data_IF_605703752864
#
_entry.id   IF_605703752864
#
_cell.length_a   1.000
_cell.length_b   1.000
_cell.length_c   1.000
_cell.angle_alpha   90.00
_cell.angle_beta   90.00
_cell.angle_gamma   90.00
#
_symmetry.space_group_name_H-M   'P 1'
#
loop_
_entity.id
_entity.type
_entity.pdbx_description
1 polymer ?
#
# COMPACT_ATOMS: atom_id res chain seq x y z
N UNK A 1 7.10 -22.42 -41.52
CA UNK A 1 7.04 -21.36 -41.28
C UNK A 1 6.47 -21.20 -39.96
N UNK A 2 7.29 -20.30 -39.30
CA UNK A 2 6.99 -20.58 -37.79
C UNK A 2 6.36 -19.37 -37.26
N UNK A 3 5.18 -18.80 -36.84
CA UNK A 3 4.90 -17.98 -36.56
C UNK A 3 5.46 -17.62 -35.26
N UNK A 4 6.60 -16.56 -35.06
CA UNK A 4 6.70 -15.88 -33.82
C UNK A 4 5.95 -15.26 -33.53
N UNK A 5 5.37 -15.85 -32.60
CA UNK A 5 4.48 -14.43 -31.49
C UNK A 5 5.36 -14.18 -31.19
N UNK A 6 5.35 -12.83 -30.90
CA UNK A 6 6.10 -11.45 -30.31
C UNK A 6 5.69 -11.35 -28.45
N UNK A 7 6.79 -11.81 -27.79
CA UNK A 7 7.23 -11.59 -26.76
C UNK A 7 6.90 -10.77 -26.01
N UNK A 8 5.67 -10.39 -26.20
CA UNK A 8 5.51 -8.80 -24.76
C UNK A 8 5.97 -9.21 -23.46
N UNK A 9 7.11 -8.61 -23.32
CA UNK A 9 7.44 -8.42 -21.71
C UNK A 9 6.28 -8.64 -20.82
N UNK A 10 5.65 -9.26 -19.71
CA UNK A 10 5.19 -8.89 -18.69
C UNK A 10 5.27 -7.13 -18.36
N UNK A 11 4.56 -6.90 -19.07
CA UNK A 11 4.70 -4.76 -18.08
C UNK A 11 4.78 -5.01 -17.21
N UNK A 12 5.14 -5.09 -15.85
CA UNK A 12 5.57 -4.92 -14.70
C UNK A 12 4.01 -3.63 -13.94
N UNK A 13 2.92 -4.57 -13.77
CA UNK A 13 1.53 -3.52 -13.85
C UNK A 13 2.01 -2.12 -12.47
N UNK A 14 1.82 -1.34 -12.85
CA UNK A 14 2.03 0.01 -11.94
C UNK A 14 1.42 -0.28 -10.91
N UNK A 15 1.47 -0.32 -9.74
CA UNK A 15 1.17 -0.12 -7.83
C UNK A 15 1.26 0.82 -7.46
N UNK A 16 -0.17 0.96 -6.72
CA UNK A 16 0.37 2.23 -5.56
C UNK A 16 1.23 1.95 -4.71
N UNK A 17 2.16 2.86 -4.57
CA UNK A 17 3.17 2.93 -3.45
C UNK A 17 2.96 4.79 -2.71
N UNK A 18 3.75 4.86 -1.51
CA UNK A 18 3.78 6.03 -0.88
C UNK A 18 5.16 6.39 -0.78
N UNK A 19 5.26 7.91 -1.15
CA UNK A 19 6.98 8.25 -1.08
C UNK A 19 6.50 9.36 -0.52
N UNK A 20 8.08 9.58 0.21
CA UNK A 20 8.54 10.93 0.99
C UNK A 20 9.64 11.56 0.04
N UNK A 21 9.93 12.52 0.54
CA UNK A 21 11.10 13.44 -0.10
C UNK A 21 11.51 14.52 0.92
N UNK A 22 12.56 14.78 0.20
CA UNK A 22 13.55 16.36 0.88
C UNK A 22 12.33 17.61 0.76
N UNK A 23 12.27 17.60 -0.64
CA UNK A 23 10.65 18.46 -1.11
C UNK A 23 9.35 18.75 -0.69
N UNK A 24 9.15 17.62 0.39
CA UNK A 24 7.95 17.65 0.81
C UNK A 24 8.06 17.87 2.27
N UNK A 25 7.00 18.60 2.80
CA UNK A 25 7.12 18.69 4.11
C UNK A 25 7.22 17.99 5.65
N UNK A 26 7.79 17.92 6.29
CA UNK A 26 8.34 16.69 7.22
C UNK A 26 6.82 15.96 7.52
N UNK A 27 7.42 14.93 7.20
CA UNK A 27 6.47 13.62 7.69
C UNK A 27 5.57 13.56 6.87
N UNK A 28 5.18 14.85 5.68
CA UNK A 28 4.44 14.36 4.61
C UNK A 28 4.41 13.52 3.84
N UNK A 29 3.33 12.36 3.24
CA UNK A 29 3.75 11.14 2.22
C UNK A 29 2.64 11.40 0.81
N UNK A 30 3.07 11.54 -0.30
CA UNK A 30 2.33 11.90 -1.42
C UNK A 30 2.21 10.26 -2.05
N UNK A 31 0.84 10.27 -2.69
CA UNK A 31 0.88 8.34 -3.12
C UNK A 31 1.02 8.68 -4.78
N UNK A 32 1.91 7.61 -4.97
CA UNK A 32 2.05 7.94 -6.59
C UNK A 32 1.85 6.19 -6.84
N UNK A 33 2.25 5.90 -8.23
CA UNK A 33 2.30 4.80 -8.91
C UNK A 33 4.10 4.08 -9.69
N UNK A 34 4.13 2.94 -8.98
CA UNK A 34 5.24 2.49 -9.27
C UNK A 34 5.13 1.33 -10.21
N UNK A 35 6.42 0.64 -11.16
CA UNK A 35 6.58 -0.70 -11.76
C UNK A 35 6.79 -1.64 -11.13
N UNK A 36 7.55 -1.11 -9.61
CA UNK A 36 7.69 -2.38 -9.03
C UNK A 36 9.68 -2.93 -9.39
N UNK A 37 10.04 -1.81 -10.30
CA UNK A 37 11.92 -2.01 -10.22
C UNK A 37 12.22 -1.89 -9.17
N UNK A 38 13.54 -2.13 -9.19
CA UNK A 38 14.44 -1.83 -7.80
C UNK A 38 13.88 -0.05 -7.54
N UNK A 39 13.96 0.29 -6.26
CA UNK A 39 14.35 1.77 -5.94
C UNK A 39 15.04 2.37 -5.45
N UNK A 40 16.52 3.57 -6.20
CA UNK A 40 17.12 4.30 -5.85
C UNK A 40 17.12 5.62 -5.92
N UNK A 41 18.06 6.19 -5.77
CA UNK A 41 17.83 7.77 -5.64
C UNK A 41 17.26 8.60 -6.77
N UNK A 42 17.66 8.31 -7.79
CA UNK A 42 17.21 8.41 -9.02
C UNK A 42 15.79 7.78 -9.46
N UNK A 43 15.35 7.20 -9.03
CA UNK A 43 13.64 6.58 -9.00
C UNK A 43 13.00 7.97 -8.51
N UNK A 44 11.51 7.89 -9.41
CA UNK A 44 10.65 8.66 -9.35
C UNK A 44 9.32 8.28 -9.14
N UNK A 45 8.47 8.37 -8.24
CA UNK A 45 6.99 7.71 -8.85
C UNK A 45 6.29 8.23 -9.97
N UNK A 46 5.23 7.89 -10.25
CA UNK A 46 4.12 8.62 -11.47
C UNK A 46 3.03 8.25 -11.06
N UNK A 47 2.60 9.39 -10.71
CA UNK A 47 1.35 10.34 -10.42
C UNK A 47 -0.05 10.54 -11.12
N UNK A 48 -1.14 10.05 -10.66
CA UNK A 48 -2.11 9.72 -11.30
C UNK A 48 -2.44 11.72 -11.09
N UNK A 49 -3.49 12.20 -11.65
CA UNK A 49 -4.15 13.76 -12.26
C UNK A 49 -4.04 14.05 -10.52
N UNK A 50 -5.41 12.97 -10.26
CA UNK A 50 -6.02 13.38 -8.55
C UNK A 50 -4.71 12.99 -7.41
N UNK A 51 -3.40 12.59 -7.69
CA UNK A 51 -2.22 12.33 -6.76
C UNK A 51 -1.38 14.07 -6.97
N UNK A 52 -0.90 14.15 -8.58
CA UNK A 52 -0.53 15.53 -8.82
C UNK A 52 -1.29 16.63 -7.67
N UNK A 53 -2.92 16.92 -8.24
CA UNK A 53 -3.67 17.53 -7.65
C UNK A 53 -3.17 17.83 -5.89
N UNK A 54 -3.08 16.64 -5.12
CA UNK A 54 -2.73 16.65 -3.34
C UNK A 54 -1.38 17.02 -3.68
N UNK A 55 -0.46 16.52 -4.62
CA UNK A 55 0.72 17.47 -4.89
C UNK A 55 1.07 18.60 -4.77
N UNK A 56 0.24 19.45 -5.65
CA UNK A 56 0.20 20.56 -5.43
C UNK A 56 -0.38 20.99 -4.28
N UNK A 57 -0.92 20.56 -3.65
CA UNK A 57 -1.39 21.29 -2.19
C UNK A 57 -0.36 21.18 -1.28
N UNK A 58 0.72 20.24 -1.43
CA UNK A 58 2.07 20.07 -0.67
C UNK A 58 2.90 21.10 -0.76
N UNK A 59 3.19 21.26 -2.33
CA UNK A 59 4.14 22.15 -2.50
C UNK A 59 3.68 23.10 -3.86
N UNK A 60 3.98 24.44 -3.00
CA UNK A 60 3.28 26.09 -3.77
C UNK A 60 3.81 25.98 -4.99
N UNK A 61 4.50 25.65 -4.99
CA UNK A 61 5.76 25.80 -7.00
C UNK A 61 5.32 24.78 -7.76
N UNK A 62 4.29 23.88 -7.17
CA UNK A 62 4.10 22.66 -8.25
C UNK A 62 1.92 23.04 -8.74
N UNK A 63 2.34 22.72 -9.99
CA UNK A 63 0.49 23.46 -10.67
C UNK A 63 -0.04 22.80 -11.69
N UNK A 64 -1.18 21.86 -11.80
CA UNK A 64 -1.44 21.17 -13.14
C UNK A 64 -2.00 22.11 -14.25
N UNK A 65 -1.57 22.07 -15.06
CA UNK A 65 -2.31 22.87 -16.51
C UNK A 65 -2.97 22.47 -17.10
N UNK A 66 -4.27 22.57 -16.95
CA UNK A 66 -5.02 21.35 -17.82
C UNK A 66 -4.93 21.79 -19.42
N UNK A 67 -4.72 23.30 -20.00
CA UNK A 67 -4.60 23.24 -21.26
C UNK A 67 -3.68 22.53 -21.97
N UNK A 68 -2.75 22.06 -21.03
CA UNK A 68 -1.03 21.47 -21.95
C UNK A 68 -1.45 19.67 -21.04
N UNK A 69 -2.22 19.34 -20.00
CA UNK A 69 -2.17 17.74 -19.38
C UNK A 69 -0.96 18.04 -19.04
N UNK A 70 -0.78 18.50 -18.69
CA UNK A 70 1.08 18.86 -18.03
C UNK A 70 1.02 19.51 -16.59
N UNK A 71 2.31 18.66 -15.59
CA UNK A 71 2.12 19.34 -13.93
C UNK A 71 3.56 20.47 -14.69
N UNK A 72 3.54 21.35 -13.95
CA UNK A 72 4.39 22.41 -13.83
C UNK A 72 5.10 22.75 -12.82
N UNK A 73 6.31 22.55 -12.84
CA UNK A 73 7.15 23.58 -11.42
C UNK A 73 7.85 24.56 -11.76
N UNK A 74 7.65 25.49 -10.74
CA UNK A 74 8.47 26.86 -11.54
C UNK A 74 9.57 26.89 -9.87
N UNK A 75 10.72 26.64 -10.49
CA UNK A 75 11.83 27.47 -9.18
C UNK A 75 12.55 28.56 -10.00
N UNK A 76 12.18 29.69 -9.23
CA UNK A 76 12.81 30.78 -9.45
C UNK A 76 12.10 31.14 -11.07
N UNK A 77 13.46 31.21 -12.05
CA UNK A 77 13.35 31.76 -13.24
C UNK A 77 13.23 30.06 -14.57
N UNK A 78 13.61 29.36 -13.82
CA UNK A 78 13.40 27.99 -14.19
C UNK A 78 11.72 27.30 -14.36
N UNK A 79 11.56 26.96 -15.46
CA UNK A 79 10.08 25.92 -15.31
C UNK A 79 10.53 25.01 -15.89
N UNK A 80 9.48 23.77 -15.45
CA UNK A 80 10.11 22.50 -15.74
C UNK A 80 8.59 21.93 -16.17
N UNK A 81 8.69 21.05 -16.97
CA UNK A 81 7.51 20.39 -17.24
C UNK A 81 7.60 18.78 -17.50
N UNK A 82 6.49 18.03 -16.62
CA UNK A 82 5.82 16.55 -16.83
C UNK A 82 4.73 16.52 -17.53
N UNK A 83 4.74 15.97 -18.70
CA UNK A 83 3.78 15.63 -19.68
C UNK A 83 3.26 14.13 -18.89
N UNK A 84 1.98 14.26 -19.79
CA UNK A 84 1.32 13.01 -19.75
C UNK A 84 1.67 11.51 -19.98
N UNK A 85 1.81 10.77 -19.10
CA UNK A 85 2.58 9.41 -20.13
C UNK A 85 1.28 8.19 -19.59
N UNK A 86 0.71 7.73 -20.36
CA UNK A 86 -0.29 6.64 -20.42
C UNK A 86 0.17 4.93 -20.38
N UNK A 87 -0.37 4.65 -19.32
CA UNK A 87 -0.13 3.63 -18.63
C UNK A 87 -1.14 3.24 -18.38
N UNK A 88 -1.24 1.16 -18.03
CA UNK A 88 -2.20 0.57 -17.41
C UNK A 88 -1.86 0.41 -16.12
N UNK A 89 -2.93 0.86 -15.38
CA UNK A 89 -3.12 0.63 -13.94
C UNK A 89 -4.19 0.37 -13.58
N UNK A 90 -4.05 -1.44 -13.24
CA UNK A 90 -5.42 -2.07 -12.62
C UNK A 90 -6.28 -2.56 -13.90
N UNK A 91 -5.72 -2.43 -14.76
CA UNK A 91 -6.31 -2.90 -16.24
C UNK A 91 -6.99 -1.84 -17.08
N UNK A 92 -6.33 -0.53 -16.54
CA UNK A 92 -7.52 0.72 -16.85
C UNK A 92 -6.47 1.59 -17.54
N UNK A 93 -6.56 2.03 -18.62
CA UNK A 93 -4.98 3.12 -19.14
C UNK A 93 -5.80 4.69 -18.93
N UNK A 94 -4.92 4.58 -17.97
CA UNK A 94 -4.55 6.01 -17.23
C UNK A 94 -3.39 7.12 -17.19
N UNK A 95 -3.62 8.37 -17.41
CA UNK A 95 -2.72 9.01 -17.04
C UNK A 95 -1.96 9.27 -16.34
N UNK A 96 -0.48 9.42 -16.34
CA UNK A 96 0.47 9.21 -15.20
C UNK A 96 1.74 10.16 -15.42
N UNK A 97 2.37 11.17 -14.38
CA UNK A 97 2.93 12.30 -14.57
C UNK A 97 4.27 11.93 -14.01
N UNK A 98 5.70 11.45 -14.45
CA UNK A 98 7.00 11.51 -13.72
C UNK A 98 7.29 12.84 -13.12
N UNK A 99 6.82 13.62 -11.93
CA UNK A 99 6.92 14.10 -11.52
C UNK A 99 7.79 14.09 -10.09
N UNK A 100 9.17 15.39 -10.57
CA UNK A 100 10.29 15.71 -9.69
C UNK A 100 11.35 14.06 -10.23
N UNK A 101 11.98 14.07 -11.34
CA UNK A 101 12.87 13.06 -11.67
C UNK A 101 13.79 13.91 -11.07
N UNK A 102 14.74 12.88 -10.01
CA UNK A 102 16.21 13.53 -9.40
C UNK A 102 15.78 13.90 -8.17
N UNK A 103 14.65 14.43 -7.49
CA UNK A 103 14.10 15.04 -6.65
C UNK A 103 14.29 14.31 -5.48
N UNK A 104 14.86 13.20 -5.50
CA UNK A 104 15.37 12.11 -3.79
C UNK A 104 14.45 11.51 -3.82
N UNK A 105 13.23 10.79 -4.51
CA UNK A 105 12.10 10.45 -3.98
C UNK A 105 12.49 9.37 -3.11
N UNK A 106 11.70 8.70 -1.81
CA UNK A 106 11.90 7.53 -0.96
C UNK A 106 10.75 7.21 -0.85
N UNK A 107 10.61 5.95 -0.77
CA UNK A 107 9.34 4.96 -0.19
C UNK A 107 9.03 5.41 1.37
N UNK A 108 7.99 6.05 1.44
CA UNK A 108 7.56 6.47 2.98
C UNK A 108 7.66 5.47 4.11
N UNK A 109 8.79 5.36 4.69
CA UNK A 109 8.66 4.76 6.11
C UNK A 109 7.19 4.70 6.55
N UNK A 110 6.40 4.98 6.42
CA UNK A 110 5.07 5.36 7.24
C UNK A 110 3.94 5.56 6.51
N UNK A 111 3.34 4.42 6.26
CA UNK A 111 1.92 4.60 5.13
C UNK A 111 0.90 5.25 6.11
N UNK A 112 1.78 6.54 5.93
CA UNK A 112 -0.05 7.67 6.87
C UNK A 112 -0.73 8.14 5.70
N UNK A 113 -1.49 7.58 5.12
CA UNK A 113 -2.69 7.36 4.14
C UNK A 113 -3.99 8.01 5.10
N UNK A 114 -4.50 9.38 4.33
CA UNK A 114 -5.20 9.80 4.13
C UNK A 114 -6.60 9.02 4.18
N UNK A 115 -7.71 8.66 4.91
CA UNK A 115 -9.10 8.01 4.68
C UNK A 115 -9.31 8.18 3.83
N UNK A 116 -9.28 8.67 2.42
CA UNK A 116 -10.29 8.93 1.64
C UNK A 116 -9.87 7.90 0.63
N UNK A 117 -9.07 6.81 0.77
CA UNK A 117 -8.97 5.56 -0.47
C UNK A 117 -9.88 4.53 -0.25
N UNK A 118 -10.67 3.99 -1.05
CA UNK A 118 -11.96 2.75 -0.49
C UNK A 118 -11.48 1.53 -0.67
N UNK A 119 -10.60 1.68 -0.60
CA UNK A 119 -9.21 -0.03 -1.02
C UNK A 119 -8.15 -0.34 0.09
N UNK A 120 -8.06 0.87 0.79
CA UNK A 120 -6.75 0.54 1.55
C UNK A 120 -7.83 0.55 3.02
N UNK A 121 -6.94 -0.38 3.78
CA UNK A 121 -7.54 -0.96 5.17
C UNK A 121 -6.33 -0.43 6.30
N UNK A 122 -7.35 0.41 7.11
CA UNK A 122 -6.19 1.21 8.13
C UNK A 122 -6.53 0.23 9.41
N UNK A 123 -4.60 0.04 9.62
CA UNK A 123 -4.31 -1.22 10.83
C UNK A 123 -3.30 -0.65 11.81
N UNK A 124 -4.01 -1.04 12.94
CA UNK A 124 -2.73 -0.73 14.18
C UNK A 124 -2.07 -1.83 14.12
N UNK A 125 -0.19 -1.24 14.45
CA UNK A 125 0.73 -2.50 14.31
C UNK A 125 1.40 -1.95 15.44
N UNK A 126 1.99 -2.62 16.43
CA UNK A 126 3.13 -2.29 17.27
C UNK A 126 4.58 -1.90 16.58
N UNK A 127 5.04 -0.94 16.96
CA UNK A 127 6.20 -0.76 17.02
C UNK A 127 7.47 -1.50 16.44
N UNK A 128 7.09 -2.43 17.12
CA UNK A 128 8.46 -3.61 16.88
C UNK A 128 8.15 -4.54 15.40
N UNK A 129 6.71 -4.61 15.22
CA UNK A 129 5.76 -5.14 14.03
C UNK A 129 6.33 -4.49 12.88
N UNK A 130 5.90 -2.92 13.43
CA UNK A 130 6.16 -1.90 11.95
C UNK A 130 7.83 -1.94 11.73
N UNK A 131 8.40 -2.56 12.49
CA UNK A 131 9.76 -2.15 11.92
C UNK A 131 10.44 -3.51 11.76
N UNK A 132 10.32 -4.56 11.83
CA UNK A 132 10.32 -5.84 11.37
C UNK A 132 9.57 -5.77 9.92
N UNK A 133 8.36 -5.94 9.66
CA UNK A 133 7.87 -5.30 8.22
C UNK A 133 8.36 -4.22 7.16
N UNK A 134 9.48 -2.93 7.72
CA UNK A 134 9.79 -1.82 7.30
C UNK A 134 11.02 -2.83 6.70
N UNK A 135 11.99 -3.63 7.73
CA UNK A 135 13.43 -4.31 7.05
C UNK A 135 13.17 -4.92 6.56
N UNK A 136 12.01 -5.86 5.81
CA UNK A 136 11.79 -6.67 5.04
C UNK A 136 11.60 -5.97 3.71
N UNK A 137 10.14 -5.04 3.86
CA UNK A 137 9.75 -4.35 2.73
C UNK A 137 11.53 -3.37 2.01
N UNK A 138 11.89 -3.10 3.16
CA UNK A 138 13.07 -1.86 2.36
C UNK A 138 14.08 -3.29 2.12
N UNK A 139 14.60 -4.54 1.96
CA UNK A 139 15.06 -5.28 1.35
C UNK A 139 14.94 -5.68 0.45
N UNK A 140 13.13 -6.01 0.07
CA UNK A 140 12.60 -6.07 -1.37
C UNK A 140 12.28 -4.98 -1.88
N UNK A 141 12.97 -4.15 -1.66
CA UNK A 141 12.83 -2.62 -2.35
C UNK A 141 11.19 -2.36 -2.54
N UNK A 142 10.11 -2.70 -1.91
CA UNK A 142 8.65 -2.59 -1.63
C UNK A 142 8.23 -1.71 -0.88
N UNK A 143 7.22 -0.96 -1.10
CA UNK A 143 6.45 -0.20 -0.25
C UNK A 143 6.17 -0.61 0.67
N UNK A 144 5.66 -0.83 2.09
CA UNK A 144 5.38 -1.31 3.14
C UNK A 144 3.75 -1.37 2.69
N UNK A 145 3.20 -1.18 2.36
CA UNK A 145 1.53 -1.25 2.16
C UNK A 145 1.03 -2.51 1.10
N UNK A 146 1.94 -2.69 0.22
CA UNK A 146 2.05 -3.47 -0.45
C UNK A 146 2.71 -5.27 -0.03
N UNK A 147 4.13 -4.72 0.77
CA UNK A 147 4.50 -5.63 1.51
C UNK A 147 3.37 -6.42 2.75
N UNK A 148 2.97 -5.46 3.22
CA UNK A 148 1.83 -6.00 4.99
C UNK A 148 1.10 -6.87 4.13
N UNK A 149 0.54 -6.06 2.72
CA UNK A 149 -0.49 -7.19 1.63
C UNK A 149 0.12 -8.84 1.06
N UNK A 150 1.13 -8.53 1.22
CA UNK A 150 1.88 -9.68 0.17
C UNK A 150 2.41 -10.60 1.84
N UNK A 151 2.42 -10.03 2.94
CA UNK A 151 2.67 -11.10 4.20
C UNK A 151 1.62 -11.37 4.70
N UNK A 152 0.43 -10.80 4.42
CA UNK A 152 -0.82 -11.46 4.97
C UNK A 152 -0.99 -12.58 3.75
N UNK A 153 -1.08 -12.34 2.83
CA UNK A 153 -1.69 -13.40 2.10
C UNK A 153 -0.41 -14.16 2.06
N UNK A 154 0.56 -14.86 2.37
CA UNK A 154 1.38 -16.05 2.33
C UNK A 154 0.72 -16.23 3.74
N UNK A 155 0.11 -15.66 5.02
CA UNK A 155 -0.19 -16.05 6.17
C UNK A 155 -1.51 -16.82 5.99
N UNK A 156 -2.17 -16.34 5.12
CA UNK A 156 -3.42 -17.17 5.06
C UNK A 156 -2.84 -18.24 3.85
N UNK A 157 -2.44 -18.42 3.02
CA UNK A 157 -1.99 -19.45 2.09
C UNK A 157 -1.69 -20.71 3.29
N UNK A 158 -0.54 -20.39 3.57
CA UNK A 158 0.30 -21.12 4.67
C UNK A 158 -1.13 -21.97 5.44
N UNK A 159 -1.76 -21.39 5.70
CA UNK A 159 -2.99 -21.81 7.37
C UNK A 159 -3.75 -22.58 6.27
N UNK A 160 -4.25 -22.43 5.10
CA UNK A 160 -5.08 -23.01 4.04
C UNK A 160 -4.98 -24.03 3.66
N UNK A 161 -3.31 -24.10 3.31
CA UNK A 161 -2.51 -25.65 2.60
C UNK A 161 -2.74 -25.81 1.13
N UNK A 162 -3.58 -25.06 0.55
CA UNK A 162 -3.86 -24.76 -0.50
C UNK A 162 -4.97 -25.80 -0.63
N UNK A 163 -5.83 -26.32 0.33
CA UNK A 163 -7.00 -27.07 0.13
C UNK A 163 -8.17 -26.69 -0.41
N UNK A 164 -9.06 -27.28 -0.80
CA UNK A 164 -9.96 -27.44 -1.61
C UNK A 164 -11.28 -27.18 -1.40
N UNK A 165 -11.36 -27.24 0.19
CA UNK A 165 -12.63 -26.63 0.97
C UNK A 165 -11.49 -25.43 2.12
N UNK A 166 -12.33 -24.59 1.97
CA UNK A 166 -11.88 -23.49 2.58
C UNK A 166 -12.30 -24.13 4.32
N UNK A 167 -11.07 -24.39 4.44
CA UNK A 167 -11.37 -24.85 5.84
C UNK A 167 -10.58 -23.42 6.95
N UNK A 168 -11.29 -23.01 7.98
CA UNK A 168 -10.52 -21.68 8.95
C UNK A 168 -10.61 -21.74 10.13
N UNK A 169 -10.37 -23.08 10.70
CA UNK A 169 -10.10 -23.48 11.45
C UNK A 169 -8.55 -23.33 12.76
N UNK A 170 -8.02 -22.68 11.26
CA UNK A 170 -6.79 -22.68 11.76
C UNK A 170 -6.34 -20.80 11.87
N UNK A 171 -7.69 -20.06 12.06
CA UNK A 171 -7.31 -18.98 12.64
C UNK A 171 -8.20 -18.67 14.06
N UNK A 172 -8.54 -19.71 14.64
CA UNK A 172 -9.26 -19.60 16.08
C UNK A 172 -8.19 -18.78 16.87
N UNK A 173 -7.04 -18.71 16.68
CA UNK A 173 -6.23 -17.84 17.94
C UNK A 173 -6.23 -16.43 17.09
N UNK A 174 -6.20 -16.13 16.06
CA UNK A 174 -6.52 -14.63 15.52
C UNK A 174 -7.90 -14.28 15.78
N UNK A 175 -9.17 -15.02 15.53
CA UNK A 175 -10.13 -14.32 15.84
C UNK A 175 -10.80 -14.92 17.20
N UNK A 176 -10.07 -15.14 18.46
CA UNK A 176 -10.08 -14.77 19.62
C UNK A 176 -9.59 -13.52 20.17
N UNK A 177 -8.01 -13.77 19.21
CA UNK A 177 -7.55 -12.28 19.76
C UNK A 177 -8.25 -10.67 19.10
N UNK A 178 -8.65 -10.93 17.85
CA UNK A 178 -9.25 -9.86 17.35
C UNK A 178 -10.96 -9.50 17.82
N UNK A 179 -11.50 -10.74 18.72
CA UNK A 179 -12.58 -10.41 19.32
C UNK A 179 -12.51 -9.76 20.63
N UNK A 180 -11.14 -9.87 21.54
CA UNK A 180 -10.73 -9.54 22.84
C UNK A 180 -10.36 -8.17 22.80
N UNK A 181 -10.31 -7.48 21.70
CA UNK A 181 -10.12 -5.81 21.36
C UNK A 181 -8.16 -5.93 22.22
N UNK A 182 -6.75 -6.11 20.94
CA UNK A 182 -5.86 -6.02 21.83
C UNK A 182 -5.59 -4.57 22.42
N UNK A 183 -5.40 -4.11 23.05
CA UNK A 183 -4.76 -2.63 23.63
C UNK A 183 -3.36 -2.82 23.46
N UNK A 184 -2.93 -2.27 22.03
CA UNK A 184 -1.85 -2.04 21.25
C UNK A 184 -1.10 -0.74 22.03
N UNK A 185 -0.35 -0.37 23.15
CA UNK A 185 0.11 0.49 23.73
C UNK A 185 1.19 0.77 22.42
N UNK A 186 1.36 2.15 22.11
CA UNK A 186 2.41 2.34 21.28
C UNK A 186 2.19 2.44 19.79
N UNK A 187 0.95 1.57 19.16
CA UNK A 187 0.95 1.20 17.68
C UNK A 187 0.58 2.47 17.32
N UNK A 188 0.90 2.01 15.55
CA UNK A 188 1.42 3.55 14.89
C UNK A 188 0.24 2.80 13.97
N UNK A 189 -0.60 3.61 13.31
CA UNK A 189 -1.75 3.36 12.09
C UNK A 189 -0.54 3.33 10.83
N UNK A 190 -0.96 1.70 10.10
CA UNK A 190 -0.46 1.48 8.58
C UNK A 190 -1.72 1.76 7.83
N UNK A 191 -1.28 1.74 6.35
CA UNK A 191 -2.34 0.86 5.22
C UNK A 191 -1.77 -0.26 4.56
N UNK A 192 -2.70 -0.95 4.58
CA UNK A 192 -3.20 -2.25 4.12
C UNK A 192 -3.66 -1.89 2.93
N UNK A 193 -3.43 -2.55 1.41
CA UNK A 193 -3.99 -2.79 0.53
C UNK A 193 -4.78 -3.89 0.63
N UNK A 194 -5.93 -3.34 0.17
CA UNK A 194 -6.74 -5.03 -0.22
C UNK A 194 -6.78 -5.59 -1.36
N UNK A 195 -6.56 -7.20 -1.12
CA UNK A 195 -6.52 -8.10 -2.26
C UNK A 195 -7.65 -8.67 -2.25
N UNK A 196 -7.85 -10.17 -2.81
CA UNK A 196 -8.46 -11.27 -3.11
C UNK A 196 -8.29 -11.91 -1.84
N UNK A 197 -7.30 -11.72 -1.07
CA UNK A 197 -7.71 -12.32 0.61
C UNK A 197 -8.57 -11.76 1.49
N UNK A 198 -9.05 -10.75 0.69
CA UNK A 198 -9.75 -10.35 1.63
C UNK A 198 -11.30 -10.99 1.90
N UNK A 199 -11.21 -11.46 0.94
CA UNK A 199 -12.53 -12.54 0.99
C UNK A 199 -12.71 -13.61 2.22
N UNK A 200 -11.33 -13.91 2.16
CA UNK A 200 -10.96 -14.81 3.48
C UNK A 200 -10.91 -13.92 5.06
N UNK A 201 -10.86 -12.95 5.24
CA UNK A 201 -11.01 -11.96 6.00
C UNK A 201 -11.95 -11.82 6.12
N UNK A 202 -13.07 -11.70 5.51
CA UNK A 202 -14.47 -11.37 5.49
C UNK A 202 -15.33 -12.68 6.23
N UNK A 203 -15.40 -14.06 5.45
CA UNK A 203 -15.60 -15.14 6.07
C UNK A 203 -15.57 -14.95 7.84
N UNK A 204 -13.83 -14.79 7.77
CA UNK A 204 -13.44 -14.40 9.72
C UNK A 204 -14.29 -13.49 10.47
N UNK A 205 -14.65 -12.50 9.87
CA UNK A 205 -15.54 -11.33 10.44
C UNK A 205 -16.68 -12.12 10.84
N UNK A 206 -17.11 -13.11 10.43
CA UNK A 206 -18.45 -14.05 10.87
C UNK A 206 -18.45 -14.53 11.34
N UNK A 207 -17.01 -15.49 11.57
CA UNK A 207 -16.89 -16.70 12.10
C UNK A 207 -16.60 -15.89 13.84
N UNK A 208 -15.98 -14.71 14.22
CA UNK A 208 -15.58 -14.49 15.19
C UNK A 208 -16.75 -13.74 15.89
N UNK A 209 -16.63 -14.79 17.55
CA UNK A 209 -17.67 -14.63 18.63
C UNK A 209 -17.56 -13.22 19.29
N UNK A 210 -18.56 -12.44 19.76
CA UNK A 210 -18.56 -11.64 20.59
C UNK A 210 -19.65 -10.32 20.07
N UNK A 211 -19.98 -9.87 21.23
CA UNK A 211 -21.34 -9.13 21.01
C UNK A 211 -20.55 -7.80 20.77
N UNK A 212 -19.41 -7.14 21.10
CA UNK A 212 -18.40 -6.25 21.23
C UNK A 212 -17.97 -6.20 19.71
N UNK A 213 -17.70 -6.93 19.50
CA UNK A 213 -17.01 -7.19 17.70
C UNK A 213 -17.96 -7.22 16.82
N UNK A 214 -19.16 -8.26 17.21
CA UNK A 214 -20.40 -7.77 16.11
C UNK A 214 -21.06 -6.56 15.91
N UNK A 215 -20.95 -5.75 16.86
CA UNK A 215 -21.73 -4.41 16.64
C UNK A 215 -20.63 -3.27 16.47
N UNK A 216 -19.50 -3.78 15.28
CA UNK A 216 -18.40 -3.04 15.01
C UNK A 216 -18.76 -2.88 13.58
N UNK A 217 -19.05 -1.69 12.63
CA UNK A 217 -18.69 -1.86 11.00
C UNK A 217 -17.57 -3.04 10.81
N UNK A 218 -18.64 -3.42 8.97
CA UNK A 218 -17.55 -4.19 8.56
C UNK A 218 -15.86 -4.02 8.52
N UNK A 219 -16.00 -2.54 8.61
CA UNK A 219 -14.82 -2.29 7.93
C UNK A 219 -13.60 -2.39 9.42
N UNK A 220 -14.38 -2.02 10.55
CA UNK A 220 -13.48 -1.81 11.59
C UNK A 220 -13.39 -3.65 12.39
N UNK A 221 -14.32 -4.06 11.64
CA UNK A 221 -13.97 -6.07 12.15
C UNK A 221 -12.97 -6.11 11.24
N UNK A 222 -12.90 -6.10 9.34
CA UNK A 222 -11.92 -6.63 8.72
C UNK A 222 -10.47 -5.63 9.36
N UNK A 223 -10.82 -4.40 9.69
CA UNK A 223 -9.04 -4.32 10.54
C UNK A 223 -8.47 -4.86 11.63
N UNK A 224 -9.66 -4.93 12.47
CA UNK A 224 -9.06 -5.62 13.85
C UNK A 224 -8.67 -7.33 13.33
N UNK A 225 -9.17 -7.92 12.30
CA UNK A 225 -8.26 -9.17 11.94
C UNK A 225 -7.23 -9.29 11.66
N UNK A 226 -7.26 -8.28 10.58
CA UNK A 226 -5.88 -8.08 9.86
C UNK A 226 -4.91 -7.54 11.29
N UNK A 227 -5.12 -6.83 12.11
CA UNK A 227 -4.62 -6.29 12.93
C UNK A 227 -3.83 -7.77 14.01
N UNK A 228 -4.60 -8.71 14.33
CA UNK A 228 -4.42 -9.69 14.71
C UNK A 228 -3.53 -10.76 14.16
N UNK A 229 -3.77 -10.84 12.91
CA UNK A 229 -2.75 -11.65 11.75
C UNK A 229 -1.34 -11.07 11.41
N UNK A 230 -1.48 -9.59 11.04
CA UNK A 230 0.09 -9.82 11.63
C UNK A 230 0.69 -9.46 12.60
N UNK A 231 -0.43 -9.14 14.07
CA UNK A 231 0.68 -9.11 15.08
C UNK A 231 1.06 -10.53 15.57
N UNK A 232 0.20 -11.31 15.09
CA UNK A 232 -0.04 -13.02 14.94
C UNK A 232 1.71 -13.05 14.37
N UNK A 233 1.51 -12.84 13.14
CA UNK A 233 2.79 -13.07 12.25
C UNK A 233 3.98 -12.68 12.87
N UNK A 234 4.60 -11.27 13.17
CA UNK A 234 5.36 -10.86 13.91
C UNK A 234 5.82 -11.52 14.57
N UNK A 235 5.29 -12.13 15.71
CA UNK A 235 5.89 -13.03 16.96
C UNK A 235 5.97 -14.41 16.12
N UNK A 236 5.34 -15.01 15.37
CA UNK A 236 5.90 -16.67 14.77
C UNK A 236 7.02 -15.93 14.00
N UNK A 237 7.12 -14.80 12.87
CA UNK A 237 7.81 -15.45 11.88
C UNK A 237 9.42 -14.34 12.24
N UNK A 238 9.02 -13.27 12.65
CA UNK A 238 9.63 -11.80 13.02
C UNK A 238 10.18 -11.56 15.17
N UNK A 239 9.47 -12.95 15.69
CA UNK A 239 10.28 -13.04 17.17
C UNK A 239 9.78 -11.86 17.70
N UNK A 240 9.11 -11.15 17.27
CA UNK A 240 8.87 -9.54 17.92
C UNK A 240 7.20 -9.34 18.72
#
# INVERSE_FOLDING_TARGET
>A
MSISTPHIPAQSAFRRIFVTGPWLPAGAIATGYWNGKPWHTLTYPMFSRADVQRLCELLPNLSFVESRNAVRHVEGSRTEWFDAEPHIVDGKLTDLYAVGFGWGWQLARHDTVPATHRQSLHVMVRTAALEWMQALADEDHVALCAYASFLLSGYIEQRLECRRRLDLSRFDAVLAIASQRLSLPGAVRIAVQSSEWIAVVDALTYLADGEEFNALPLQARRERVIEAMLDQLAREAGGV
#
